data_IF_317227406696
#
_entry.id   IF_317227406696
#
_cell.length_a   1.000
_cell.length_b   1.000
_cell.length_c   1.000
_cell.angle_alpha   90.00
_cell.angle_beta   90.00
_cell.angle_gamma   90.00
#
_symmetry.space_group_name_H-M   'P 1'
#
loop_
_entity.id
_entity.type
_entity.pdbx_description
1 polymer ?
#
# COMPACT_ATOMS: atom_id res chain seq x y z
N UNK A 1 -0.53 -5.73 3.20
CA UNK A 1 0.47 -4.34 3.41
C UNK A 1 1.78 -4.54 2.79
N UNK A 2 1.69 -3.30 2.00
CA UNK A 2 3.02 -3.16 0.90
C UNK A 2 3.70 -2.21 1.59
N UNK A 3 5.38 -2.02 0.96
CA UNK A 3 6.16 -0.83 1.54
C UNK A 3 5.70 0.25 0.70
N UNK A 4 5.88 1.38 1.09
CA UNK A 4 6.04 2.83 0.19
C UNK A 4 7.23 2.85 -0.08
N UNK A 5 7.10 3.73 -1.53
CA UNK A 5 7.90 3.97 -2.01
C UNK A 5 7.74 5.29 -3.22
N UNK A 6 8.97 6.09 -3.18
CA UNK A 6 9.21 7.59 -4.30
C UNK A 6 9.51 6.92 -5.19
N UNK A 7 7.95 7.78 -6.00
CA UNK A 7 7.93 8.04 -7.66
C UNK A 7 9.71 7.43 -8.16
N UNK A 8 10.21 8.55 -8.10
CA UNK A 8 11.89 8.99 -8.44
C UNK A 8 12.43 7.84 -7.99
N UNK A 9 12.74 6.72 -6.69
CA UNK A 9 13.25 6.31 -6.58
C UNK A 9 12.56 4.85 -7.78
N UNK A 10 11.21 4.67 -7.58
CA UNK A 10 10.24 3.93 -8.70
C UNK A 10 11.47 3.88 -10.20
N UNK A 11 11.33 5.24 -10.61
CA UNK A 11 12.00 4.99 -12.08
C UNK A 11 13.85 4.95 -11.91
N UNK A 12 14.12 5.27 -10.91
CA UNK A 12 15.79 4.70 -10.57
C UNK A 12 15.48 3.83 -11.37
N UNK A 13 14.68 2.62 -10.43
CA UNK A 13 14.58 0.97 -10.06
C UNK A 13 14.68 0.22 -11.61
N UNK A 14 13.62 0.81 -12.79
CA UNK A 14 12.96 0.68 -13.68
C UNK A 14 13.56 1.02 -14.66
N UNK A 15 14.21 2.55 -15.23
CA UNK A 15 15.10 2.98 -15.82
C UNK A 15 16.22 3.87 -15.46
N UNK A 16 17.07 3.28 -14.63
CA UNK A 16 18.29 4.36 -14.29
C UNK A 16 18.54 4.67 -15.13
N UNK A 17 18.74 4.86 -16.75
CA UNK A 17 19.31 5.70 -17.67
C UNK A 17 17.96 6.83 -17.97
N UNK A 18 16.85 6.81 -17.59
CA UNK A 18 15.58 7.68 -17.95
C UNK A 18 16.20 8.77 -17.52
N UNK A 19 15.38 9.90 -18.25
CA UNK A 19 15.56 11.65 -17.52
C UNK A 19 14.28 11.65 -17.16
N UNK A 20 13.83 12.07 -15.94
CA UNK A 20 12.80 12.66 -15.09
C UNK A 20 12.84 13.91 -15.75
N UNK A 21 11.11 13.93 -16.08
CA UNK A 21 10.88 15.55 -16.09
C UNK A 21 9.61 15.44 -14.93
N UNK A 22 9.97 16.88 -14.24
CA UNK A 22 8.93 17.33 -13.26
C UNK A 22 8.21 18.28 -13.82
N UNK A 23 6.65 17.33 -13.95
CA UNK A 23 5.26 18.51 -14.71
C UNK A 23 4.41 18.74 -13.91
N UNK A 24 4.84 18.48 -12.41
CA UNK A 24 3.58 19.12 -11.02
C UNK A 24 2.53 18.04 -11.11
N UNK A 25 1.39 18.55 -10.52
CA UNK A 25 0.30 17.94 -9.74
C UNK A 25 -0.78 18.47 -11.13
N UNK A 26 -1.52 17.63 -12.09
CA UNK A 26 -2.93 17.02 -12.56
C UNK A 26 -3.86 17.52 -11.76
N UNK A 27 -5.05 17.95 -11.86
CA UNK A 27 -6.36 18.46 -11.12
C UNK A 27 -6.62 16.74 -10.93
N UNK A 28 -7.15 16.17 -9.27
CA UNK A 28 -7.74 14.96 -9.33
C UNK A 28 -6.62 14.09 -8.49
N UNK A 29 -5.15 14.03 -9.29
CA UNK A 29 -3.76 14.01 -8.62
C UNK A 29 -3.65 14.15 -7.28
N UNK A 30 -2.98 12.95 -6.20
CA UNK A 30 -2.68 12.97 -5.10
C UNK A 30 -0.89 12.61 -5.49
N UNK A 31 -0.44 13.66 -4.00
CA UNK A 31 0.83 13.41 -4.00
C UNK A 31 1.21 11.96 -3.35
N UNK A 32 -0.10 11.72 -2.60
CA UNK A 32 0.52 10.39 -1.23
C UNK A 32 -1.23 9.42 -1.64
N UNK A 33 -0.82 8.30 -1.63
CA UNK A 33 -2.14 7.65 -1.84
C UNK A 33 -2.65 6.43 -0.36
N UNK A 34 -4.02 6.61 -0.04
CA UNK A 34 -4.17 6.03 0.46
C UNK A 34 -5.50 4.96 0.38
N UNK A 35 -4.85 3.82 1.12
CA UNK A 35 -5.77 2.46 0.94
C UNK A 35 -6.73 2.45 2.03
N UNK A 36 -7.06 2.86 3.19
CA UNK A 36 -7.68 2.51 4.72
C UNK A 36 -7.53 4.03 4.78
N UNK A 37 -8.90 4.56 4.99
CA UNK A 37 -9.43 6.06 5.30
C UNK A 37 -10.01 6.04 6.70
N UNK A 38 -9.69 7.04 6.92
CA UNK A 38 -10.36 7.18 8.96
C UNK A 38 -12.10 6.49 8.85
N UNK A 39 -12.39 6.82 7.55
CA UNK A 39 -13.98 6.36 7.91
C UNK A 39 -14.12 4.61 7.96
N UNK A 40 -12.93 3.74 7.23
CA UNK A 40 -13.03 2.45 7.60
C UNK A 40 -12.51 2.03 8.44
N UNK A 41 -11.56 2.83 9.52
CA UNK A 41 -11.27 2.38 10.67
C UNK A 41 -12.25 1.44 11.61
N UNK A 42 -13.15 1.76 11.50
CA UNK A 42 -14.42 1.07 12.61
C UNK A 42 -14.50 -0.56 11.94
N UNK A 43 -14.23 -0.66 11.01
CA UNK A 43 -14.71 -1.66 10.33
C UNK A 43 -12.99 -2.64 9.62
N UNK A 44 -12.00 -2.33 10.37
CA UNK A 44 -10.92 -2.51 9.38
C UNK A 44 -10.18 -3.11 11.39
N UNK A 45 -9.71 -4.39 10.72
CA UNK A 45 -8.47 -5.39 11.45
C UNK A 45 -7.46 -5.80 10.85
N UNK A 46 -6.16 -5.76 11.99
CA UNK A 46 -5.29 -5.76 11.26
C UNK A 46 -4.34 -7.36 11.58
N UNK A 47 -3.58 -7.78 10.36
CA UNK A 47 -3.14 -9.27 10.69
C UNK A 47 -1.60 -8.70 10.30
N UNK A 48 -0.72 -9.61 10.78
CA UNK A 48 0.66 -9.78 10.24
C UNK A 48 1.02 -9.12 9.19
N UNK A 49 0.57 -9.90 8.02
CA UNK A 49 0.54 -9.49 6.28
C UNK A 49 -0.39 -8.57 5.75
N UNK A 50 -1.16 -8.34 6.28
CA UNK A 50 -2.61 -7.62 5.58
C UNK A 50 -3.12 -6.97 6.88
N UNK A 51 -4.74 -6.32 6.13
CA UNK A 51 -5.81 -5.77 6.70
C UNK A 51 -7.09 -6.21 5.86
N UNK A 52 -8.07 -6.19 6.83
CA UNK A 52 -9.38 -6.57 6.29
C UNK A 52 -10.36 -5.70 6.96
N UNK A 53 -11.01 -4.93 5.72
CA UNK A 53 -12.33 -4.29 6.28
C UNK A 53 -13.31 -4.68 5.65
N UNK A 54 -13.97 -4.78 6.60
CA UNK A 54 -15.60 -5.58 6.74
C UNK A 54 -16.54 -4.30 5.92
N UNK A 55 -17.33 -4.89 5.08
CA UNK A 55 -18.39 -4.16 4.34
C UNK A 55 -19.04 -3.00 5.98
N UNK A 56 -19.64 -1.88 5.64
CA UNK A 56 -20.38 -1.00 6.76
C UNK A 56 -21.63 -1.66 6.70
N UNK A 57 -22.12 -2.39 6.09
CA UNK A 57 -23.56 -3.15 5.83
C UNK A 57 -23.39 -5.00 6.35
N UNK A 58 -22.99 -5.21 7.77
CA UNK A 58 -22.66 -6.81 7.67
C UNK A 58 -22.90 -7.84 8.77
N UNK A 59 -23.40 -8.76 8.65
CA UNK A 59 -24.28 -9.23 9.69
C UNK A 59 -22.59 -10.08 10.64
N UNK A 60 -22.93 -9.60 11.99
CA UNK A 60 -22.34 -9.85 12.88
C UNK A 60 -21.63 -11.33 13.44
N UNK A 61 -22.62 -12.28 13.04
CA UNK A 61 -22.28 -13.09 13.43
C UNK A 61 -21.26 -14.18 12.19
N UNK A 62 -21.70 -13.72 11.36
CA UNK A 62 -20.82 -14.38 9.78
C UNK A 62 -19.55 -13.71 9.71
N UNK A 63 -19.28 -12.22 10.73
CA UNK A 63 -17.99 -11.25 10.59
C UNK A 63 -16.98 -11.65 11.26
N UNK A 64 -17.79 -12.53 12.93
CA UNK A 64 -16.52 -12.57 13.80
C UNK A 64 -15.99 -14.02 12.98
N UNK A 65 -16.27 -14.35 12.57
CA UNK A 65 -15.66 -15.90 11.70
C UNK A 65 -14.32 -15.55 10.76
N UNK A 66 -15.03 -14.25 10.07
CA UNK A 66 -14.15 -13.28 8.88
C UNK A 66 -12.47 -12.73 9.50
N UNK A 67 -13.04 -12.14 10.63
CA UNK A 67 -11.83 -11.20 12.03
C UNK A 67 -11.37 -12.23 12.41
N UNK A 68 -11.26 -13.62 12.77
CA UNK A 68 -10.87 -14.32 13.55
C UNK A 68 -9.15 -14.13 13.47
N UNK A 69 -8.49 -13.87 14.75
CA UNK A 69 -7.01 -13.63 15.22
C UNK A 69 -6.65 -12.12 14.65
N UNK A 70 -7.71 -11.32 13.94
CA UNK A 70 -7.45 -9.80 13.74
C UNK A 70 -7.43 -8.65 14.77
N UNK A 71 -6.79 -7.89 15.14
CA UNK A 71 -7.02 -6.76 15.75
C UNK A 71 -7.65 -5.97 15.31
N UNK A 72 -8.58 -5.17 15.89
CA UNK A 72 -9.35 -4.09 15.33
C UNK A 72 -8.25 -3.06 15.33
N UNK A 73 -8.08 -1.95 14.05
CA UNK A 73 -7.25 -0.94 14.47
C UNK A 73 -7.83 0.26 15.32
N UNK A 74 -7.24 0.92 16.08
CA UNK A 74 -7.71 2.44 16.62
C UNK A 74 -8.52 2.78 15.70
N UNK A 75 -9.57 3.67 16.60
CA UNK A 75 -10.74 4.75 15.85
C UNK A 75 -9.03 5.92 15.05
N UNK A 76 -9.73 6.42 13.76
CA UNK A 76 -9.32 7.35 13.17
C UNK A 76 -8.12 6.66 12.76
N UNK A 77 -7.72 5.36 12.51
CA UNK A 77 -6.44 4.93 11.49
C UNK A 77 -6.59 5.09 10.11
N UNK A 78 -5.29 5.30 9.94
CA UNK A 78 -5.34 5.53 8.04
C UNK A 78 -4.22 5.09 7.55
N UNK A 79 -4.44 4.21 6.61
CA UNK A 79 -3.22 3.61 6.02
C UNK A 79 -2.99 4.03 4.41
N UNK A 80 -2.13 5.01 4.65
CA UNK A 80 -1.26 5.63 3.63
C UNK A 80 0.10 5.56 3.45
N UNK A 81 0.20 5.98 1.94
CA UNK A 81 1.74 5.76 1.69
C UNK A 81 2.89 6.65 2.21
N UNK A 82 2.70 8.27 2.91
CA UNK A 82 3.10 8.67 3.60
C UNK A 82 3.29 8.98 5.40
N UNK A 83 2.21 7.88 5.86
CA UNK A 83 2.35 7.11 7.20
C UNK A 83 2.52 5.44 7.14
N UNK A 84 2.85 5.44 6.55
CA UNK A 84 3.37 3.57 6.03
C UNK A 84 5.02 3.67 6.96
N UNK A 85 5.20 2.71 7.96
CA UNK A 85 6.47 2.60 8.21
C UNK A 85 7.74 1.33 7.52
N UNK A 86 6.47 0.92 6.62
CA UNK A 86 7.63 0.28 5.79
C UNK A 86 7.76 1.37 4.40
N UNK A 87 9.24 1.12 3.93
CA UNK A 87 9.62 2.14 2.75
C UNK A 87 10.97 1.10 2.03
N UNK A 88 10.60 1.08 0.66
CA UNK A 88 11.48 0.61 0.14
C UNK A 88 12.35 1.19 -1.15
N UNK A 89 13.96 1.09 -1.09
CA UNK A 89 14.82 1.86 -1.90
C UNK A 89 14.83 1.59 -3.37
N UNK A 90 15.50 2.52 -4.17
CA UNK A 90 15.78 1.71 -5.48
C UNK A 90 15.94 0.43 -5.94
N UNK A 91 17.44 0.52 -5.17
CA UNK A 91 17.85 -0.80 -4.84
C UNK A 91 17.19 -1.68 -4.62
N UNK A 92 16.61 -2.18 -3.63
CA UNK A 92 15.59 -3.29 -2.69
C UNK A 92 14.80 -3.70 -4.46
N UNK A 93 14.24 -2.27 -4.90
CA UNK A 93 13.40 -2.75 -5.82
C UNK A 93 13.89 -3.39 -6.84
N UNK A 94 14.64 -2.95 -7.38
CA UNK A 94 15.60 -3.48 -8.74
C UNK A 94 15.96 -4.97 -8.19
N UNK A 95 16.91 -5.11 -6.47
CA UNK A 95 16.78 -6.90 -6.52
C UNK A 95 15.60 -7.55 -6.39
N UNK A 96 14.27 -6.90 -6.33
CA UNK A 96 12.93 -7.45 -6.08
C UNK A 96 12.57 -7.96 -7.35
N UNK A 97 13.00 -7.13 -8.63
CA UNK A 97 12.78 -7.17 -9.86
C UNK A 97 12.92 -8.13 -10.56
N UNK A 98 14.10 -8.26 -10.40
CA UNK A 98 15.47 -9.25 -10.59
C UNK A 98 15.19 -10.72 -10.20
N UNK A 99 14.64 -10.65 -8.97
CA UNK A 99 14.57 -11.96 -8.24
C UNK A 99 12.43 -12.53 -9.12
N UNK A 100 12.15 -11.87 -9.20
CA UNK A 100 10.82 -12.08 -9.76
C UNK A 100 10.56 -11.60 -11.71
N UNK A 101 11.70 -11.65 -12.06
CA UNK A 101 11.19 -11.72 -13.32
C UNK A 101 10.70 -12.54 -14.18
N UNK A 102 10.13 -13.85 -13.60
CA UNK A 102 9.76 -14.91 -14.47
C UNK A 102 7.85 -14.60 -13.99
N UNK A 103 7.71 -13.85 -13.21
CA UNK A 103 6.91 -13.72 -12.60
C UNK A 103 5.61 -12.59 -13.25
N UNK A 104 6.59 -11.44 -13.29
CA UNK A 104 6.26 -10.48 -14.08
C UNK A 104 6.63 -9.73 -15.70
N UNK A 105 7.53 -10.74 -15.68
CA UNK A 105 7.73 -10.52 -16.93
C UNK A 105 9.31 -9.58 -17.30
N UNK A 106 9.92 -9.45 -18.47
CA UNK A 106 11.29 -9.08 -18.71
C UNK A 106 10.90 -7.33 -18.55
N UNK A 107 11.88 -6.18 -18.00
CA UNK A 107 11.66 -5.16 -18.13
C UNK A 107 12.96 -4.52 -19.15
#
# INVERSE_FOLDING_TARGET
KIPSMKVTDLAAAVAPEAKLEFVGIRPGEKVHEQMIGEEDSFYTYEYDEHFKILPAIHNWNSCQLRIKNGNQVPEGFIYSSNNNKEWMSSDTLRQWIVNNETKIGKI
#
